data_IF_887847093978
#
_entry.id   IF_887847093978
#
_cell.length_a   1.000
_cell.length_b   1.000
_cell.length_c   1.000
_cell.angle_alpha   90.00
_cell.angle_beta   90.00
_cell.angle_gamma   90.00
#
_symmetry.space_group_name_H-M   'P 1'
#
loop_
_entity.id
_entity.type
_entity.pdbx_description
1 polymer ?
#
# COMPACT_ATOMS: atom_id res chain seq x y z
N UNK A 1 -39.94 49.02 -46.92
CA UNK A 1 -39.71 50.17 -46.55
C UNK A 1 -38.25 49.90 -45.57
N UNK A 2 -36.94 50.78 -45.78
CA UNK A 2 -36.23 51.79 -44.94
C UNK A 2 -35.79 51.02 -43.61
N UNK A 3 -35.00 50.40 -42.92
CA UNK A 3 -33.65 50.78 -43.41
C UNK A 3 -32.96 51.42 -42.28
N UNK A 4 -31.37 50.60 -41.58
CA UNK A 4 -30.64 51.74 -41.53
C UNK A 4 -29.72 50.35 -40.58
N UNK A 5 -28.75 51.16 -40.96
CA UNK A 5 -26.54 50.15 -41.03
C UNK A 5 -26.19 51.78 -39.73
N UNK A 6 -24.82 51.31 -39.22
CA UNK A 6 -24.09 51.80 -38.69
C UNK A 6 -23.46 50.47 -38.06
N UNK A 7 -21.96 49.85 -38.52
CA UNK A 7 -20.61 50.42 -38.96
C UNK A 7 -20.15 51.06 -37.62
N UNK A 8 -18.39 50.61 -36.74
CA UNK A 8 -17.60 50.15 -37.60
C UNK A 8 -16.41 49.97 -36.37
N UNK A 9 -15.38 49.13 -36.72
CA UNK A 9 -13.87 49.94 -35.88
C UNK A 9 -13.82 48.04 -35.27
N UNK A 10 -12.82 47.24 -36.02
CA UNK A 10 -11.62 47.42 -36.70
C UNK A 10 -10.45 47.44 -35.41
N UNK A 11 -9.89 46.05 -35.20
CA UNK A 11 -8.19 46.23 -35.74
C UNK A 11 -7.62 44.91 -35.48
N UNK A 12 -6.65 44.43 -37.01
CA UNK A 12 -6.24 43.25 -37.03
C UNK A 12 -4.96 42.94 -36.27
N UNK A 13 -4.37 41.87 -35.35
CA UNK A 13 -3.07 41.47 -35.72
C UNK A 13 -3.27 39.55 -35.75
N UNK A 14 -3.08 38.90 -36.58
CA UNK A 14 -1.93 38.71 -37.63
C UNK A 14 -0.75 37.59 -37.48
N UNK A 15 -0.89 36.66 -37.59
CA UNK A 15 -0.39 34.95 -37.63
C UNK A 15 -0.91 34.14 -38.94
N UNK A 16 -0.05 33.45 -40.02
CA UNK A 16 -0.38 32.90 -40.78
C UNK A 16 1.01 31.96 -40.45
N UNK A 17 1.05 30.59 -40.22
CA UNK A 17 1.83 29.39 -40.70
C UNK A 17 1.08 28.25 -40.81
N UNK A 18 1.12 27.64 -41.35
CA UNK A 18 1.23 26.33 -42.07
C UNK A 18 1.44 24.67 -41.58
N UNK A 19 0.70 23.94 -42.05
CA UNK A 19 1.06 22.96 -41.64
C UNK A 19 1.73 21.92 -42.81
N UNK A 20 2.51 20.64 -42.60
CA UNK A 20 2.63 19.69 -43.57
C UNK A 20 2.83 18.56 -42.60
N UNK A 21 2.91 17.41 -43.22
CA UNK A 21 2.04 16.12 -42.86
C UNK A 21 3.49 15.05 -42.07
N UNK A 22 2.43 13.72 -41.86
CA UNK A 22 3.06 12.51 -41.22
C UNK A 22 4.59 12.01 -41.00
N UNK A 23 4.91 11.50 -39.99
CA UNK A 23 5.71 10.43 -39.52
C UNK A 23 5.53 9.59 -38.84
N UNK A 24 5.37 8.11 -39.23
CA UNK A 24 5.61 7.22 -38.25
C UNK A 24 6.74 7.07 -37.94
N UNK A 25 6.90 6.80 -36.66
CA UNK A 25 8.08 6.24 -36.15
C UNK A 25 7.85 5.19 -35.20
N UNK A 26 7.75 3.91 -35.31
CA UNK A 26 8.68 2.98 -34.77
C UNK A 26 8.25 2.32 -33.33
N UNK A 27 7.70 0.82 -33.28
CA UNK A 27 7.60 0.16 -32.36
C UNK A 27 9.53 0.07 -31.43
N UNK A 28 9.72 0.38 -30.74
CA UNK A 28 11.69 -0.16 -29.88
C UNK A 28 10.66 -0.58 -28.14
N UNK A 29 11.35 -2.02 -28.36
CA UNK A 29 11.03 -2.30 -26.76
C UNK A 29 12.05 -1.03 -25.70
N UNK A 30 11.88 -1.45 -24.36
CA UNK A 30 13.03 -1.49 -23.71
C UNK A 30 12.58 -1.82 -22.12
N UNK A 31 12.55 -2.96 -21.76
CA UNK A 31 12.48 -3.61 -20.67
C UNK A 31 13.86 -4.36 -19.91
N UNK A 32 14.60 -4.43 -18.37
CA UNK A 32 13.83 -3.61 -17.05
C UNK A 32 15.02 -2.73 -16.86
N UNK A 33 14.90 -1.37 -16.16
CA UNK A 33 15.59 -0.44 -14.97
C UNK A 33 15.69 -1.10 -13.69
N UNK A 34 17.27 -2.01 -13.35
CA UNK A 34 17.19 -2.26 -11.81
C UNK A 34 17.04 -0.61 -11.24
N UNK A 35 16.80 -0.04 -10.29
CA UNK A 35 16.68 0.67 -9.43
C UNK A 35 17.82 0.48 -7.90
N UNK A 36 18.83 1.31 -8.16
CA UNK A 36 19.53 1.15 -6.91
C UNK A 36 18.68 2.18 -5.91
N UNK A 37 18.74 1.06 -4.46
CA UNK A 37 17.95 1.67 -3.40
C UNK A 37 19.00 3.03 -2.62
N UNK A 38 17.70 4.25 -2.64
CA UNK A 38 18.05 5.25 -1.64
C UNK A 38 17.95 5.19 -0.02
N UNK A 39 18.33 6.48 0.59
CA UNK A 39 17.98 5.80 1.95
C UNK A 39 16.71 6.37 2.68
N UNK A 40 16.16 5.61 3.84
CA UNK A 40 14.86 6.32 3.95
C UNK A 40 14.82 6.90 5.13
N UNK A 41 13.75 8.03 5.44
CA UNK A 41 13.83 9.04 6.37
C UNK A 41 11.86 8.61 6.99
N UNK A 42 11.42 9.18 8.17
CA UNK A 42 10.41 8.67 8.71
C UNK A 42 8.64 9.33 7.53
N UNK A 43 9.22 9.86 6.55
CA UNK A 43 8.23 10.49 5.10
C UNK A 43 8.72 9.56 4.12
N UNK A 44 9.13 8.32 4.30
CA UNK A 44 9.67 7.22 3.21
C UNK A 44 8.81 6.19 3.12
N UNK A 45 7.66 6.03 2.01
CA UNK A 45 6.97 4.92 1.98
C UNK A 45 7.85 3.54 1.21
N UNK A 46 7.80 2.46 1.66
CA UNK A 46 8.33 1.55 1.22
C UNK A 46 8.16 1.28 -0.64
N UNK A 47 9.52 1.24 -1.01
CA UNK A 47 9.08 1.09 -2.99
C UNK A 47 7.62 -0.14 -2.81
N UNK A 48 6.67 0.51 -3.94
CA UNK A 48 5.41 -0.11 -4.00
C UNK A 48 4.32 0.46 -2.80
N UNK A 49 4.66 1.00 -1.77
CA UNK A 49 3.72 0.85 -0.76
C UNK A 49 2.62 1.77 -1.02
N UNK A 50 2.76 2.88 -1.77
CA UNK A 50 1.39 3.58 -2.44
C UNK A 50 0.39 2.31 -2.77
N UNK A 51 0.90 1.42 -3.90
CA UNK A 51 -0.38 0.80 -4.45
C UNK A 51 -1.04 -0.54 -3.49
N UNK A 52 0.20 -0.16 -2.55
CA UNK A 52 -0.59 -1.63 -1.40
C UNK A 52 -1.35 -0.52 -0.47
N UNK A 53 -1.14 0.24 0.12
CA UNK A 53 -2.24 1.77 0.32
C UNK A 53 -3.59 1.46 0.20
N UNK A 54 -3.50 1.82 -1.38
CA UNK A 54 -4.37 2.31 -2.15
C UNK A 54 -4.88 0.72 -2.17
N UNK A 55 -4.55 -0.70 -1.85
CA UNK A 55 -5.40 -1.98 -1.97
C UNK A 55 -5.50 -2.00 -0.71
N UNK A 56 -5.05 -1.68 0.31
CA UNK A 56 -5.39 -1.47 1.94
C UNK A 56 -6.88 -1.22 2.46
N UNK A 57 -6.80 0.17 1.74
CA UNK A 57 -8.15 0.94 1.70
C UNK A 57 -9.23 0.58 0.68
N UNK A 58 -9.14 -0.06 0.21
CA UNK A 58 -10.35 -0.77 -1.05
C UNK A 58 -10.26 -2.16 -0.24
N UNK A 59 -9.91 -2.85 0.57
CA UNK A 59 -9.95 -3.96 1.43
C UNK A 59 -11.04 -3.70 2.57
N UNK A 60 -10.91 -2.55 3.56
CA UNK A 60 -11.42 -1.95 4.11
C UNK A 60 -12.96 -2.02 4.43
N UNK A 61 -13.69 -2.94 5.07
CA UNK A 61 -14.80 -3.14 5.02
C UNK A 61 -15.31 -4.49 4.43
N UNK A 62 -14.48 -5.32 3.73
CA UNK A 62 -14.68 -6.27 3.41
C UNK A 62 -14.74 -7.37 4.33
N UNK A 63 -15.09 -8.87 3.96
CA UNK A 63 -14.98 -10.34 5.25
C UNK A 63 -14.38 -11.07 4.31
N UNK A 64 -13.86 -12.48 5.16
CA UNK A 64 -13.74 -13.60 4.79
C UNK A 64 -11.98 -14.03 4.91
N UNK A 65 -11.33 -12.94 5.69
CA UNK A 65 -10.31 -13.08 6.16
C UNK A 65 -9.82 -13.66 7.86
N UNK A 66 -11.10 -14.59 8.45
CA UNK A 66 -10.58 -14.85 9.40
C UNK A 66 -9.41 -15.42 9.60
N UNK A 67 -9.00 -15.31 10.48
CA UNK A 67 -7.74 -15.61 10.97
C UNK A 67 -6.51 -15.86 9.64
N UNK A 68 -6.92 -14.95 9.06
CA UNK A 68 -5.77 -15.22 7.64
C UNK A 68 -5.23 -13.76 7.66
N UNK A 69 -4.73 -13.17 8.71
CA UNK A 69 -3.95 -12.02 8.62
C UNK A 69 -2.87 -12.08 7.53
N UNK A 70 -1.36 -13.17 7.60
CA UNK A 70 -0.81 -13.29 6.55
C UNK A 70 -1.66 -13.19 4.84
N UNK A 71 -2.49 -13.74 5.02
CA UNK A 71 -3.15 -13.69 3.48
C UNK A 71 -3.62 -12.18 3.30
N UNK A 72 -4.11 -11.57 4.50
CA UNK A 72 -4.63 -9.89 3.92
C UNK A 72 -2.87 -9.24 3.81
N UNK A 73 -2.46 -9.19 4.20
CA UNK A 73 -0.93 -8.73 4.38
C UNK A 73 -0.30 -9.14 2.65
N UNK A 74 -0.61 -10.23 1.97
CA UNK A 74 0.12 -10.13 1.15
C UNK A 74 -0.83 -9.92 -0.49
N UNK A 75 -2.06 -10.32 0.35
CA UNK A 75 -3.23 -9.73 -1.01
C UNK A 75 -3.04 -7.79 -1.03
N UNK A 76 -2.71 -7.66 0.18
CA UNK A 76 -2.70 -5.87 0.27
C UNK A 76 -1.50 -5.62 -1.19
N UNK A 77 0.11 -6.05 -0.93
CA UNK A 77 0.59 -6.48 -1.19
C UNK A 77 0.76 -6.82 -3.17
N UNK A 78 -0.15 -7.34 -3.51
CA UNK A 78 -1.14 -8.02 -4.51
C UNK A 78 0.11 -9.24 -5.00
N UNK A 79 -0.07 -9.88 -3.55
CA UNK A 79 0.59 -11.55 -3.71
C UNK A 79 -0.75 -12.17 -3.36
N UNK A 80 -0.77 -13.54 -3.94
CA UNK A 80 -1.93 -14.38 -3.58
C UNK A 80 -1.97 -14.97 -2.16
N UNK A 81 -1.02 -15.14 -1.79
CA UNK A 81 -0.42 -15.94 -0.37
C UNK A 81 1.07 -15.06 0.08
N UNK A 82 1.35 -15.46 1.35
CA UNK A 82 2.47 -14.88 1.93
C UNK A 82 3.46 -15.63 1.51
N UNK A 83 3.67 -17.25 1.82
CA UNK A 83 4.29 -17.90 1.28
C UNK A 83 5.09 -18.60 3.06
N UNK A 84 4.50 -18.19 4.04
CA UNK A 84 5.03 -18.39 5.57
C UNK A 84 3.24 -19.25 6.03
N UNK A 85 3.68 -20.13 6.76
CA UNK A 85 2.45 -21.02 7.77
C UNK A 85 1.67 -20.02 8.44
N UNK A 86 3.13 -19.13 9.03
CA UNK A 86 2.00 -18.03 9.95
C UNK A 86 2.73 -17.11 10.06
N UNK A 87 2.48 -15.86 10.78
CA UNK A 87 3.50 -14.39 10.69
C UNK A 87 4.45 -14.88 11.91
N UNK A 88 3.67 -15.45 12.87
CA UNK A 88 5.19 -15.67 14.04
C UNK A 88 5.99 -16.61 13.16
N UNK A 89 6.21 -17.36 12.07
CA UNK A 89 7.15 -18.34 11.38
C UNK A 89 7.76 -17.18 10.42
N UNK A 90 6.40 -16.56 9.62
CA UNK A 90 7.47 -14.86 8.13
C UNK A 90 8.37 -14.09 9.62
N UNK A 91 7.87 -13.84 11.08
CA UNK A 91 8.58 -13.09 11.99
C UNK A 91 10.20 -14.06 12.14
N UNK A 92 10.16 -15.09 12.52
CA UNK A 92 10.98 -15.45 12.93
C UNK A 92 11.96 -15.41 11.50
N UNK A 93 11.74 -15.66 10.47
CA UNK A 93 12.26 -15.67 9.33
C UNK A 93 12.94 -14.27 8.99
N UNK A 94 11.93 -13.02 9.64
CA UNK A 94 12.45 -11.71 9.07
C UNK A 94 13.95 -11.45 10.10
N UNK A 95 14.03 -12.60 11.25
CA UNK A 95 15.07 -12.31 12.69
C UNK A 95 16.03 -12.64 11.97
N UNK A 96 15.47 -13.86 11.47
CA UNK A 96 17.02 -14.95 11.42
C UNK A 96 17.63 -14.43 9.97
N UNK A 97 16.81 -13.62 9.13
CA UNK A 97 17.84 -12.97 7.79
C UNK A 97 18.32 -11.77 7.97
N UNK A 98 18.28 -10.98 9.06
CA UNK A 98 18.48 -9.30 9.50
C UNK A 98 17.40 -8.50 8.95
N UNK A 99 16.47 -9.13 8.64
CA UNK A 99 15.14 -8.36 8.14
C UNK A 99 14.47 -7.25 9.00
N UNK A 100 14.55 -7.92 10.13
CA UNK A 100 13.82 -7.33 11.25
C UNK A 100 13.83 -5.85 12.38
N UNK A 101 13.13 -5.05 11.99
CA UNK A 101 13.30 -3.96 12.83
C UNK A 101 13.08 -4.15 14.45
N UNK A 102 13.44 -5.05 15.32
CA UNK A 102 12.43 -6.01 16.60
C UNK A 102 12.61 -4.19 17.35
N UNK A 103 11.33 -4.06 18.06
CA UNK A 103 10.77 -3.39 18.45
C UNK A 103 10.49 -1.49 18.64
N UNK A 104 11.37 -1.59 17.19
CA UNK A 104 11.51 -0.46 16.55
C UNK A 104 9.77 0.02 16.21
N UNK A 105 9.39 1.15 16.52
CA UNK A 105 8.00 1.74 16.47
C UNK A 105 8.21 2.82 15.64
N UNK A 106 8.89 3.11 15.03
CA UNK A 106 8.84 4.07 13.70
C UNK A 106 8.68 3.09 11.99
N UNK A 107 7.97 2.44 11.78
CA UNK A 107 7.65 2.17 10.70
C UNK A 107 7.61 2.67 9.51
N UNK A 108 8.26 2.37 8.16
CA UNK A 108 8.00 3.57 6.83
C UNK A 108 6.58 2.76 6.33
N UNK A 109 6.25 3.67 5.82
CA UNK A 109 4.71 3.16 5.13
C UNK A 109 4.59 1.81 4.15
N UNK A 110 3.65 1.16 4.05
CA UNK A 110 3.88 -0.18 3.94
C UNK A 110 4.80 -1.41 4.72
N UNK A 111 4.99 -1.33 5.65
CA UNK A 111 5.75 -2.26 6.50
C UNK A 111 4.72 -3.36 7.20
N UNK A 112 5.37 -4.22 6.82
CA UNK A 112 4.88 -5.42 7.75
C UNK A 112 4.69 -5.41 9.27
N UNK A 113 4.19 -5.35 10.18
CA UNK A 113 4.04 -5.22 11.56
C UNK A 113 3.89 -6.63 12.44
N UNK A 114 4.40 -7.20 13.53
CA UNK A 114 4.61 -8.04 13.65
C UNK A 114 4.45 -8.05 15.42
N UNK A 115 2.83 -9.20 15.87
CA UNK A 115 2.79 -9.46 17.21
C UNK A 115 2.57 -10.72 17.25
N UNK A 116 3.05 -10.95 19.15
CA UNK A 116 3.00 -12.57 19.16
C UNK A 116 1.66 -12.01 20.02
N UNK A 117 0.74 -13.25 19.91
CA UNK A 117 -0.71 -13.13 20.50
C UNK A 117 -0.97 -14.00 21.33
N UNK A 118 0.08 -14.70 22.27
CA UNK A 118 0.09 -15.82 23.04
C UNK A 118 -0.03 -17.36 22.37
N UNK A 119 -1.03 -17.41 21.08
CA UNK A 119 -0.56 -18.59 20.65
C UNK A 119 0.72 -18.66 19.47
N UNK A 120 0.98 -19.71 19.14
CA UNK A 120 1.64 -20.09 17.70
C UNK A 120 1.28 -19.83 16.51
N UNK A 121 0.76 -18.78 16.39
CA UNK A 121 0.20 -18.18 14.85
C UNK A 121 0.62 -16.82 14.92
N UNK A 122 0.91 -15.86 15.67
CA UNK A 122 1.25 -14.36 16.03
C UNK A 122 0.45 -13.45 15.39
N UNK A 123 0.62 -12.06 14.63
CA UNK A 123 -0.55 -11.02 14.45
C UNK A 123 0.40 -10.73 13.35
N UNK A 124 0.42 -10.36 12.26
CA UNK A 124 0.81 -9.54 10.90
C UNK A 124 -0.37 -8.30 10.22
N UNK A 125 0.01 -6.92 10.36
CA UNK A 125 -0.86 -6.02 9.42
C UNK A 125 -0.02 -5.32 9.10
N UNK A 126 -0.48 -4.10 8.01
CA UNK A 126 0.40 -3.24 7.21
C UNK A 126 0.25 -2.31 7.63
N UNK A 127 1.37 -1.43 7.83
CA UNK A 127 1.23 -0.59 8.38
C UNK A 127 0.39 0.47 6.85
N UNK A 128 -0.05 1.60 7.45
CA UNK A 128 -0.72 2.40 6.16
C UNK A 128 -0.51 3.90 6.18
N UNK A 129 0.29 4.49 7.63
CA UNK A 129 0.83 5.85 7.96
C UNK A 129 -0.04 6.19 8.76
N UNK A 130 0.46 7.33 9.36
CA UNK A 130 0.10 8.21 10.90
C UNK A 130 -0.72 7.34 11.70
N UNK A 131 0.46 6.09 12.39
CA UNK A 131 0.04 5.81 13.55
C UNK A 131 -0.94 4.22 12.92
N UNK A 132 -1.51 4.35 11.90
CA UNK A 132 -2.69 3.75 11.72
C UNK A 132 -2.52 2.40 10.76
N UNK A 133 -2.70 0.90 10.76
CA UNK A 133 -2.75 -0.67 9.79
C UNK A 133 -4.05 -0.98 9.85
N UNK A 134 -4.20 -1.95 8.42
CA UNK A 134 -5.53 -2.04 7.89
C UNK A 134 -4.80 -3.67 8.29
N UNK A 135 -5.86 -4.07 9.10
CA UNK A 135 -5.82 -5.60 9.88
C UNK A 135 -6.95 -6.19 9.69
N UNK A 136 -7.13 -7.62 10.24
CA UNK A 136 -8.13 -8.54 10.25
C UNK A 136 -9.27 -8.67 11.41
N UNK A 137 -9.94 -9.34 11.67
CA UNK A 137 -10.36 -10.17 13.46
C UNK A 137 -10.87 -8.50 14.36
N UNK A 138 -9.76 -7.72 14.38
CA UNK A 138 -9.95 -6.88 15.54
C UNK A 138 -10.94 -6.00 15.49
N UNK A 139 -11.86 -5.67 14.92
CA UNK A 139 -13.49 -5.46 15.38
C UNK A 139 -14.40 -6.29 14.75
N UNK A 140 -14.38 -7.52 14.61
CA UNK A 140 -15.30 -8.41 14.52
C UNK A 140 -16.45 -8.05 15.31
N UNK A 141 -17.30 -8.05 14.61
CA UNK A 141 -18.96 -7.65 15.87
C UNK A 141 -19.43 -9.47 15.80
N UNK A 142 -18.77 -10.19 15.25
CA UNK A 142 -19.72 -11.30 15.39
C UNK A 142 -18.36 -12.32 15.17
N UNK A 143 -17.65 -13.54 16.22
CA UNK A 143 -16.64 -14.06 16.16
C UNK A 143 -16.69 -14.80 15.02
N UNK A 144 -15.53 -15.06 13.84
CA UNK A 144 -15.55 -15.53 12.87
C UNK A 144 -16.10 -14.53 11.34
N UNK A 145 -16.18 -13.94 11.92
CA UNK A 145 -16.36 -12.88 10.71
C UNK A 145 -14.90 -12.44 9.42
N UNK A 146 -14.42 -12.73 10.29
CA UNK A 146 -12.86 -12.31 9.22
C UNK A 146 -13.23 -10.44 8.57
N UNK A 147 -12.99 -9.81 9.25
CA UNK A 147 -13.86 -7.86 8.50
C UNK A 147 -12.30 -7.43 8.50
N UNK A 148 -12.27 -6.51 8.05
CA UNK A 148 -10.70 -6.11 7.40
C UNK A 148 -11.11 -4.99 7.81
N UNK A 149 -10.42 -3.70 8.62
CA UNK A 149 -10.12 -2.86 9.90
C UNK A 149 -9.19 -1.57 9.59
N UNK A 150 -9.73 -0.56 9.48
CA UNK A 150 -8.41 0.44 9.48
C UNK A 150 -8.56 0.59 11.15
N UNK A 151 -7.64 0.11 11.64
CA UNK A 151 -6.85 1.08 13.29
C UNK A 151 -5.85 1.57 13.60
N UNK A 152 -5.89 2.03 14.64
CA UNK A 152 -4.81 2.43 15.51
C UNK A 152 -3.96 1.04 15.93
N UNK A 153 -2.90 0.81 15.36
CA UNK A 153 -1.38 0.09 16.00
C UNK A 153 -2.02 -0.46 17.45
N UNK A 154 -1.73 0.87 18.36
CA UNK A 154 -2.00 0.26 19.75
C UNK A 154 -3.85 -0.58 19.96
N UNK A 155 -4.25 -0.78 19.09
CA UNK A 155 -5.21 -1.62 19.01
C UNK A 155 -5.23 -2.52 19.59
N UNK A 156 -4.33 -3.56 18.71
CA UNK A 156 -4.06 -4.94 18.85
C UNK A 156 -3.32 -5.02 20.04
N UNK A 157 -2.91 -4.46 20.67
CA UNK A 157 -2.18 -4.95 21.77
C UNK A 157 -2.66 -4.66 22.94
N UNK A 158 -3.90 -3.45 22.98
CA UNK A 158 -5.06 -3.56 24.35
C UNK A 158 -5.92 -4.26 23.94
N UNK A 159 -6.38 -4.95 23.18
CA UNK A 159 -7.85 -5.53 22.45
C UNK A 159 -7.52 -6.97 22.78
N UNK A 160 -6.35 -7.35 22.40
CA UNK A 160 -5.46 -8.88 22.36
C UNK A 160 -5.03 -9.02 23.39
N UNK A 161 -4.47 -8.26 24.09
CA UNK A 161 -3.10 -8.23 25.11
C UNK A 161 -2.02 -8.63 24.46
N UNK A 162 -1.92 -8.35 23.20
CA UNK A 162 -0.78 -8.84 22.13
C UNK A 162 0.55 -7.92 22.59
N UNK A 163 1.93 -8.83 21.96
CA UNK A 163 3.26 -8.25 22.74
C UNK A 163 3.60 -7.44 20.92
N UNK A 164 3.80 -6.29 20.71
CA UNK A 164 4.63 -5.81 19.35
C UNK A 164 5.47 -6.58 19.05
N UNK A 165 6.14 -6.77 18.46
CA UNK A 165 7.78 -7.37 18.01
C UNK A 165 8.60 -6.56 17.41
N UNK A 166 7.67 -5.46 16.44
CA UNK A 166 8.67 -4.73 15.51
C UNK A 166 7.78 -4.65 13.99
N UNK A 167 8.69 -4.64 13.17
CA UNK A 167 8.19 -4.63 11.65
C UNK A 167 9.01 -5.14 10.82
N UNK A 168 9.16 -5.38 9.66
CA UNK A 168 10.11 -5.60 8.49
C UNK A 168 9.72 -5.32 7.19
N UNK A 169 10.00 -5.03 6.06
CA UNK A 169 9.68 -4.95 4.81
C UNK A 169 9.06 -6.00 4.23
N UNK A 170 8.30 -5.67 3.84
CA UNK A 170 7.00 -6.81 3.04
C UNK A 170 7.56 -7.99 1.75
N UNK A 171 8.24 -8.64 2.22
CA UNK A 171 9.35 -10.26 2.33
C UNK A 171 8.27 -11.02 2.43
N UNK A 172 8.03 -11.79 1.13
CA UNK A 172 7.39 -12.97 1.15
C UNK A 172 8.34 -13.96 0.40
N UNK A 173 7.83 -15.38 0.56
CA UNK A 173 8.12 -16.33 0.23
C UNK A 173 7.58 -17.06 -0.94
N UNK A 174 7.91 -17.60 -1.72
CA UNK A 174 7.29 -18.22 -3.33
C UNK A 174 6.48 -19.68 -2.69
#
# INVERSE_FOLDING_TARGET
>A
MIGKVALAGALLAGGVCLIPPLALANAGADAPVAQAQAPYDDKTQLPGAAAAVQRAHELVGSYGYYQLCARLAANIWGRPRAGYFSAAEQWRQMVATGNAHRGDRQPPVGALLFWATGGPYGHVAVYVGNGRIVSNDINDAVPGEGGVYLVEIGLIESKWNATYLGWAPPIYST
#
